data_IF_163159276443
#
_entry.id   IF_163159276443
#
_cell.length_a   1.000
_cell.length_b   1.000
_cell.length_c   1.000
_cell.angle_alpha   90.00
_cell.angle_beta   90.00
_cell.angle_gamma   90.00
#
_symmetry.space_group_name_H-M   'P 1'
#
loop_
_entity.id
_entity.type
_entity.pdbx_description
1 polymer ?
#
# COMPACT_ATOMS: atom_id res chain seq x y z
N UNK A 1 3.59 -28.06 16.50
CA UNK A 1 4.84 -27.10 15.50
C UNK A 1 4.66 -28.55 14.56
N UNK A 2 4.46 -28.31 13.31
CA UNK A 2 4.54 -28.41 11.72
C UNK A 2 5.98 -27.67 11.66
N UNK A 3 6.80 -27.55 10.82
CA UNK A 3 8.19 -27.23 10.62
C UNK A 3 7.43 -26.85 9.04
N UNK A 4 6.99 -26.02 8.33
CA UNK A 4 7.40 -25.45 6.63
C UNK A 4 8.70 -26.03 6.00
N UNK A 5 9.51 -26.57 5.48
CA UNK A 5 10.48 -26.39 4.84
C UNK A 5 10.76 -25.28 4.07
N UNK A 6 11.58 -24.45 3.91
CA UNK A 6 11.37 -23.32 2.87
C UNK A 6 12.09 -24.77 1.53
N UNK A 7 11.33 -24.42 0.04
CA UNK A 7 11.87 -24.54 -1.03
C UNK A 7 11.89 -22.97 -2.32
N UNK A 8 13.31 -23.25 -2.47
CA UNK A 8 13.83 -22.02 -3.03
C UNK A 8 13.06 -21.73 -4.71
N UNK A 9 11.83 -20.56 -4.10
CA UNK A 9 11.25 -20.12 -5.50
C UNK A 9 10.37 -18.85 -4.74
N UNK A 10 10.56 -17.68 -5.18
CA UNK A 10 10.04 -16.58 -4.70
C UNK A 10 9.44 -16.36 -3.20
N UNK A 11 10.45 -16.30 -2.30
CA UNK A 11 9.78 -16.08 -1.14
C UNK A 11 8.51 -14.76 -0.79
N UNK A 12 8.23 -14.16 -2.01
CA UNK A 12 7.31 -13.00 -2.03
C UNK A 12 5.91 -13.58 -2.30
N UNK A 13 5.60 -14.58 -3.05
CA UNK A 13 4.09 -14.95 -3.85
C UNK A 13 3.86 -16.04 -2.65
N UNK A 14 4.78 -17.20 -2.35
CA UNK A 14 4.79 -18.44 -1.75
C UNK A 14 3.54 -18.13 -0.42
N UNK A 15 4.08 -16.80 0.68
CA UNK A 15 3.56 -16.43 1.93
C UNK A 15 2.62 -15.63 1.76
N UNK A 16 2.95 -15.14 0.87
CA UNK A 16 0.92 -14.23 0.72
C UNK A 16 -0.03 -14.72 0.48
N UNK A 17 -0.17 -15.79 -0.25
CA UNK A 17 -0.79 -16.89 -0.79
C UNK A 17 -1.15 -17.65 0.90
N UNK A 18 -0.30 -18.39 1.27
CA UNK A 18 -0.46 -19.27 2.82
C UNK A 18 -1.25 -18.26 3.55
N UNK A 19 -0.73 -17.17 3.79
CA UNK A 19 -1.07 -16.03 4.90
C UNK A 19 -2.50 -15.40 4.21
N UNK A 20 -3.22 -15.74 3.04
CA UNK A 20 -4.49 -15.04 2.91
C UNK A 20 -5.64 -16.04 2.71
N UNK A 21 -4.90 -17.51 2.77
CA UNK A 21 -5.64 -18.63 2.84
C UNK A 21 -5.89 -19.18 4.64
N UNK A 22 -5.00 -18.99 5.38
CA UNK A 22 -4.98 -19.74 6.68
C UNK A 22 -6.37 -18.92 7.50
N UNK A 23 -6.85 -19.79 8.28
CA UNK A 23 -8.08 -19.30 9.17
C UNK A 23 -7.80 -18.98 10.19
N UNK A 24 -6.27 -18.72 10.69
CA UNK A 24 -5.31 -18.35 11.74
C UNK A 24 -5.20 -16.73 11.21
N UNK A 25 -5.39 -15.48 12.56
CA UNK A 25 -4.63 -14.24 12.25
C UNK A 25 -2.97 -14.72 12.05
N UNK A 26 -3.18 -13.63 10.78
CA UNK A 26 -1.30 -13.09 10.41
C UNK A 26 -0.50 -11.90 11.32
N UNK A 27 0.02 -12.72 12.28
CA UNK A 27 0.83 -11.35 12.98
C UNK A 27 1.63 -10.68 12.17
N UNK A 28 1.79 -9.43 12.05
CA UNK A 28 2.50 -8.53 10.81
C UNK A 28 3.39 -7.71 12.17
N UNK A 29 4.46 -7.62 11.97
CA UNK A 29 5.26 -6.93 13.06
C UNK A 29 6.62 -6.52 12.20
N UNK A 30 7.15 -5.45 12.76
CA UNK A 30 8.12 -4.61 12.43
C UNK A 30 9.58 -3.91 13.89
N UNK A 31 9.50 -3.03 13.90
CA UNK A 31 10.28 -2.56 15.16
C UNK A 31 9.43 -2.50 16.23
N UNK A 32 8.36 -1.40 16.37
CA UNK A 32 7.64 -0.80 16.98
C UNK A 32 6.36 -1.26 16.27
N UNK A 33 6.53 -2.07 15.46
CA UNK A 33 4.81 -2.84 15.06
C UNK A 33 3.76 -1.51 14.77
N UNK A 34 4.22 -0.36 14.49
CA UNK A 34 3.42 0.70 14.58
C UNK A 34 3.64 1.03 12.70
N UNK A 35 4.84 1.75 12.38
CA UNK A 35 4.60 2.07 11.19
C UNK A 35 4.65 1.47 9.68
N UNK A 36 5.82 0.57 9.58
CA UNK A 36 5.66 0.01 8.75
C UNK A 36 4.32 -1.32 8.45
N UNK A 37 4.35 -2.36 9.92
CA UNK A 37 3.23 -2.71 9.74
C UNK A 37 1.86 -2.59 9.66
N UNK A 38 1.49 -1.26 10.07
CA UNK A 38 0.10 -0.51 9.89
C UNK A 38 0.13 -0.21 7.89
N UNK A 39 1.24 0.31 7.49
CA UNK A 39 1.14 0.78 6.33
C UNK A 39 0.88 -0.76 5.27
N UNK A 40 1.85 -1.85 5.89
CA UNK A 40 1.34 -3.13 5.10
C UNK A 40 -0.58 -3.87 5.26
N UNK A 41 -0.91 -3.64 6.66
CA UNK A 41 -2.29 -3.57 6.99
C UNK A 41 -3.26 -2.62 6.17
N UNK A 42 -2.81 -1.61 5.89
CA UNK A 42 -3.66 -0.35 5.20
C UNK A 42 -3.98 -1.05 3.57
N UNK A 43 -2.74 -1.23 3.10
CA UNK A 43 -2.26 -1.39 1.88
C UNK A 43 -3.36 -3.11 1.65
N UNK A 44 -3.68 -3.96 2.21
CA UNK A 44 -4.01 -5.15 2.04
C UNK A 44 -5.42 -4.88 2.28
N UNK A 45 -6.00 -4.18 3.27
CA UNK A 45 -7.44 -3.96 3.46
C UNK A 45 -7.73 -2.93 2.25
N UNK A 46 -6.76 -2.12 1.87
CA UNK A 46 -7.39 -1.01 0.44
C UNK A 46 -7.60 -1.97 -0.58
N UNK A 47 -6.66 -3.22 -0.79
CA UNK A 47 -6.57 -4.05 -2.06
C UNK A 47 -7.80 -4.73 -1.98
N UNK A 48 -8.54 -5.52 -0.47
CA UNK A 48 -9.69 -6.40 -0.19
C UNK A 48 -10.80 -5.57 -0.73
N UNK A 49 -10.96 -4.24 -0.26
CA UNK A 49 -11.67 -3.73 -0.68
C UNK A 49 -11.92 -2.87 -2.28
N UNK A 50 -11.25 -2.93 -2.88
CA UNK A 50 -10.64 -2.43 -4.71
C UNK A 50 -11.10 -4.04 -4.95
N UNK A 51 -10.97 -5.15 -4.45
CA UNK A 51 -11.39 -6.39 -4.93
C UNK A 51 -12.54 -7.15 -4.79
N UNK A 52 -13.29 -6.53 -4.00
CA UNK A 52 -14.50 -6.83 -3.17
C UNK A 52 -15.72 -5.46 -3.84
N UNK A 53 -15.22 -4.52 -4.43
CA UNK A 53 -15.67 -3.72 -5.33
C UNK A 53 -16.63 -3.41 -4.52
N UNK A 54 -16.52 -2.52 -3.24
CA UNK A 54 -17.29 -2.18 -2.47
C UNK A 54 -16.68 -0.48 -2.19
N UNK A 55 -15.47 0.22 -2.76
CA UNK A 55 -15.05 1.43 -2.80
C UNK A 55 -15.89 2.37 -3.29
N UNK A 56 -16.70 2.73 -2.40
CA UNK A 56 -17.98 3.84 -2.59
C UNK A 56 -17.67 5.27 -1.96
N UNK A 57 -16.56 5.27 -1.12
CA UNK A 57 -16.03 6.37 -0.60
C UNK A 57 -15.48 7.16 -1.45
N UNK A 58 -15.51 8.45 -1.34
CA UNK A 58 -14.88 9.73 -2.03
C UNK A 58 -13.85 9.52 -1.49
N UNK A 59 -12.94 9.16 -0.15
CA UNK A 59 -11.85 9.16 -0.04
C UNK A 59 -11.26 7.54 0.74
N UNK A 60 -11.16 6.96 -0.02
CA UNK A 60 -11.00 5.13 0.42
C UNK A 60 -10.08 4.88 1.26
N UNK A 61 -8.98 5.50 0.63
CA UNK A 61 -7.44 5.47 1.66
C UNK A 61 -7.32 6.48 2.61
N UNK A 62 -7.96 7.65 3.14
CA UNK A 62 -8.21 7.97 4.10
C UNK A 62 -9.23 7.37 5.20
N UNK A 63 -10.62 7.05 4.76
CA UNK A 63 -11.19 6.31 5.56
C UNK A 63 -10.44 5.08 6.15
N UNK A 64 -10.10 4.21 5.10
CA UNK A 64 -9.58 2.76 5.90
C UNK A 64 -8.04 3.29 6.93
N UNK A 65 -7.19 4.48 6.60
CA UNK A 65 -6.07 4.85 6.97
C UNK A 65 -6.49 5.19 8.51
N UNK A 66 -7.76 5.61 8.51
CA UNK A 66 -8.59 6.00 10.27
C UNK A 66 -8.47 4.92 10.68
N UNK A 67 -9.83 3.92 9.76
CA UNK A 67 -9.71 2.81 10.51
C UNK A 67 -8.57 1.91 11.00
N UNK A 68 -7.83 1.70 10.34
CA UNK A 68 -6.54 1.33 10.82
C UNK A 68 -5.96 1.87 12.09
N UNK A 69 -5.81 3.47 12.34
CA UNK A 69 -5.47 3.83 13.64
C UNK A 69 -6.46 3.77 14.78
N UNK A 70 -7.53 3.35 14.68
CA UNK A 70 -8.58 3.10 15.34
C UNK A 70 -8.23 1.82 16.05
N UNK A 71 -7.60 0.95 15.18
CA UNK A 71 -7.71 -0.67 15.78
C UNK A 71 -6.65 -0.09 16.44
N UNK A 72 -5.19 0.46 15.72
CA UNK A 72 -3.55 0.82 16.42
C UNK A 72 -3.34 1.93 16.51
N UNK A 73 -3.19 2.65 17.90
CA UNK A 73 -2.56 4.00 17.79
C UNK A 73 -1.25 4.19 17.59
N UNK A 74 -1.17 5.50 16.37
CA UNK A 74 -0.04 5.58 15.80
C UNK A 74 0.15 4.80 14.59
N UNK A 75 -0.85 4.25 13.66
CA UNK A 75 -0.43 3.48 12.71
C UNK A 75 -0.39 4.69 11.87
N UNK A 76 0.81 4.53 10.81
CA UNK A 76 1.60 5.55 9.61
C UNK A 76 1.67 6.42 10.11
N UNK A 77 2.53 7.08 11.08
CA UNK A 77 3.00 8.12 11.21
C UNK A 77 3.94 9.00 10.82
N UNK A 78 4.34 8.26 9.70
CA UNK A 78 5.24 9.26 8.65
C UNK A 78 4.45 9.44 7.28
N UNK A 79 4.80 10.53 6.86
CA UNK A 79 4.21 10.76 5.65
C UNK A 79 4.75 10.26 4.86
N UNK A 80 5.68 9.97 4.48
CA UNK A 80 6.43 9.31 2.96
C UNK A 80 5.79 7.43 3.35
N UNK A 81 5.17 7.31 4.82
CA UNK A 81 4.43 5.90 4.45
C UNK A 81 3.30 6.01 3.95
N UNK A 82 2.17 6.97 3.99
CA UNK A 82 1.28 7.30 3.46
C UNK A 82 1.43 7.65 2.15
N UNK A 83 2.44 8.09 1.28
CA UNK A 83 2.67 8.28 -0.07
C UNK A 83 3.20 7.28 -0.46
N UNK A 84 3.90 6.01 0.04
CA UNK A 84 4.34 4.41 -0.44
C UNK A 84 2.55 4.06 -0.74
N UNK A 85 0.92 4.28 0.12
CA UNK A 85 0.67 3.28 0.42
C UNK A 85 -0.55 3.87 -1.09
N UNK A 86 0.06 5.15 -1.59
CA UNK A 86 -0.92 5.42 -2.97
C UNK A 86 -0.13 4.73 -3.97
N UNK A 87 1.38 5.10 -3.94
CA UNK A 87 2.06 4.28 -5.01
C UNK A 87 1.94 3.25 -5.37
N UNK A 88 1.62 2.13 -4.57
CA UNK A 88 1.51 0.43 -4.42
C UNK A 88 0.06 0.31 -4.49
N UNK A 89 -0.87 1.08 -4.37
CA UNK A 89 -2.22 0.94 -4.76
C UNK A 89 -2.56 1.62 -6.34
N UNK A 90 -2.06 3.01 -6.58
CA UNK A 90 -1.94 3.12 -8.27
C UNK A 90 -1.19 2.11 -9.09
N UNK A 91 0.17 1.64 -8.62
CA UNK A 91 0.56 0.09 -9.59
C UNK A 91 -0.45 -0.73 -9.69
N UNK A 92 -0.98 -1.13 -8.39
CA UNK A 92 -2.06 -2.08 -8.59
C UNK A 92 -3.17 -2.01 -9.22
N UNK A 93 -3.85 -0.70 -9.63
CA UNK A 93 -4.99 -0.33 -10.55
C UNK A 93 -4.69 -0.11 -11.83
N UNK A 94 -3.13 0.45 -11.88
CA UNK A 94 -2.96 0.66 -13.32
C UNK A 94 -3.22 -0.46 -14.24
N UNK A 95 -2.61 -1.71 -14.37
CA UNK A 95 -3.51 -2.96 -15.63
C UNK A 95 -5.48 -2.85 -15.76
N UNK A 96 -5.85 -2.44 -14.49
CA UNK A 96 -7.31 -2.60 -14.77
C UNK A 96 -7.99 -1.29 -15.32
N UNK A 97 -7.03 -0.13 -15.61
CA UNK A 97 -7.56 0.79 -15.90
C UNK A 97 -7.82 0.94 -17.38
N UNK A 98 -8.65 0.70 -17.75
CA UNK A 98 -9.03 0.78 -19.41
C UNK A 98 -9.29 2.40 -19.88
N UNK A 99 -9.74 3.10 -19.28
CA UNK A 99 -10.37 4.57 -19.65
C UNK A 99 -8.95 5.59 -19.81
N UNK A 100 -8.83 5.67 -20.57
CA UNK A 100 -7.81 6.81 -21.30
C UNK A 100 -7.83 8.20 -20.43
N UNK A 101 -8.79 8.62 -20.02
CA UNK A 101 -8.80 10.07 -19.07
C UNK A 101 -8.34 9.48 -17.42
N UNK A 102 -8.81 8.63 -17.32
CA UNK A 102 -8.13 8.05 -15.85
C UNK A 102 -6.71 7.83 -15.73
N UNK A 103 -6.19 7.40 -16.84
CA UNK A 103 -4.59 7.05 -17.61
C UNK A 103 -4.17 8.60 -17.58
N UNK A 104 -4.96 9.62 -17.86
CA UNK A 104 -3.85 10.65 -18.32
C UNK A 104 -4.19 11.47 -16.68
N UNK A 105 -5.55 11.73 -15.98
CA UNK A 105 -4.96 12.07 -14.62
C UNK A 105 -4.10 11.45 -13.64
N UNK A 106 -4.07 10.12 -14.00
CA UNK A 106 -3.05 9.45 -12.96
C UNK A 106 -1.79 9.93 -13.28
N UNK A 107 -1.45 10.74 -14.88
CA UNK A 107 0.08 11.08 -14.70
C UNK A 107 0.95 9.29 -15.38
N UNK A 108 -0.15 8.27 -16.21
CA UNK A 108 0.93 6.67 -16.66
C UNK A 108 1.07 7.49 -18.25
N UNK A 109 0.84 8.63 -18.71
CA UNK A 109 1.15 8.77 -20.27
C UNK A 109 2.59 9.75 -20.75
N UNK A 110 2.97 10.57 -19.74
CA UNK A 110 3.93 11.15 -19.63
C UNK A 110 4.57 10.95 -18.80
N UNK A 111 5.63 10.41 -18.50
CA UNK A 111 6.78 10.30 -17.13
C UNK A 111 7.10 11.48 -16.29
N UNK A 112 6.76 12.99 -16.58
CA UNK A 112 7.01 14.78 -15.86
C UNK A 112 5.69 14.92 -16.07
N UNK A 113 4.81 14.62 -16.66
CA UNK A 113 3.02 15.14 -16.13
C UNK A 113 2.03 14.14 -15.38
N UNK A 114 1.64 14.72 -14.33
CA UNK A 114 0.40 14.39 -13.58
C UNK A 114 0.80 14.07 -12.09
N UNK A 115 -0.41 12.90 -11.76
CA UNK A 115 -0.09 12.73 -9.88
C UNK A 115 1.34 12.07 -9.64
N UNK A 116 1.74 10.91 -10.52
CA UNK A 116 2.88 10.48 -10.16
C UNK A 116 4.10 10.86 -10.51
N UNK A 117 4.25 12.00 -11.32
CA UNK A 117 5.34 12.76 -10.92
C UNK A 117 5.96 13.95 -10.15
N UNK A 118 4.44 14.54 -9.51
CA UNK A 118 4.16 15.60 -8.86
C UNK A 118 4.54 14.81 -7.52
N UNK A 119 4.37 13.19 -7.48
CA UNK A 119 4.96 12.69 -6.06
C UNK A 119 6.34 11.82 -5.71
N UNK A 120 7.03 11.99 -7.20
CA UNK A 120 8.38 11.70 -7.23
C UNK A 120 9.27 13.11 -6.63
N UNK A 121 9.30 14.42 -7.00
CA UNK A 121 9.45 15.33 -6.68
C UNK A 121 9.44 15.69 -5.32
N UNK A 122 7.95 15.38 -4.88
CA UNK A 122 7.73 15.20 -3.42
C UNK A 122 8.90 14.66 -2.10
N UNK A 123 9.08 13.50 -3.14
CA UNK A 123 9.76 12.49 -2.76
C UNK A 123 11.04 12.75 -2.16
N UNK A 124 11.72 13.21 -3.42
CA UNK A 124 13.40 13.93 -3.94
C UNK A 124 13.46 14.94 -2.59
N UNK A 125 12.36 16.14 -2.85
CA UNK A 125 12.62 16.97 -1.91
C UNK A 125 12.69 16.77 -0.61
N UNK A 126 11.44 15.53 -0.05
CA UNK A 126 12.26 15.08 1.01
C UNK A 126 12.85 14.43 1.78
N UNK A 127 14.21 13.64 0.66
CA UNK A 127 15.63 12.94 0.97
C UNK A 127 16.58 14.23 1.16
N UNK A 128 16.20 15.05 -0.03
CA UNK A 128 17.40 16.33 0.29
C UNK A 128 17.22 17.23 1.92
N UNK A 129 16.03 17.28 2.24
CA UNK A 129 15.86 17.80 3.61
C UNK A 129 16.02 17.16 4.74
N UNK A 130 15.78 15.98 4.50
CA UNK A 130 16.57 14.80 5.30
C UNK A 130 17.93 14.66 5.91
N UNK A 131 18.57 15.18 4.59
CA UNK A 131 20.58 15.70 4.42
C UNK A 131 20.89 16.89 5.21
N UNK A 132 20.31 17.76 5.69
CA UNK A 132 20.43 18.96 6.36
C UNK A 132 19.63 18.87 7.36
#
# INVERSE_FOLDING_TARGET
MKDVRSNDGDFTTATDTVSRLSPRPTVVHCLDGCGRSGTLVLIEAMLMQLLRGTSSSEYPVLTTAVFVRLQRHHAIANYMQYVYVYRVLLHFIHPYVESTWHRYSLGLLFPDSGFIGKFDELALNWAQKSLL
#
